data_IF_694673112011
#
_entry.id   IF_694673112011
#
_cell.length_a   1.000
_cell.length_b   1.000
_cell.length_c   1.000
_cell.angle_alpha   90.00
_cell.angle_beta   90.00
_cell.angle_gamma   90.00
#
_symmetry.space_group_name_H-M   'P 1'
#
loop_
_entity.id
_entity.type
_entity.pdbx_description
1 polymer ?
#
# COMPACT_ATOMS: atom_id res chain seq x y z
N UNK A 1 -23.66 -2.88 0.86
CA UNK A 1 -22.33 -2.35 -0.02
C UNK A 1 -21.34 -1.71 -0.34
N UNK A 2 -22.03 -0.05 0.02
CA UNK A 2 -20.97 1.38 0.16
C UNK A 2 -20.27 1.23 0.49
N UNK A 3 -19.55 0.60 1.73
CA UNK A 3 -18.38 0.32 2.26
C UNK A 3 -17.03 -0.38 1.47
N UNK A 4 -17.71 -1.46 0.87
CA UNK A 4 -16.37 -2.77 0.38
C UNK A 4 -16.94 -1.99 -1.21
N UNK A 5 -17.68 -1.28 -1.74
CA UNK A 5 -17.73 -0.45 -3.10
C UNK A 5 -16.44 0.39 -2.67
N UNK A 6 -16.80 1.37 -1.97
CA UNK A 6 -15.69 2.40 -1.54
C UNK A 6 -14.45 2.13 -1.36
N UNK A 7 -14.33 1.30 -0.23
CA UNK A 7 -12.80 0.82 -0.40
C UNK A 7 -12.25 0.06 -1.74
N UNK A 8 -12.72 -0.90 -2.66
CA UNK A 8 -12.39 -1.23 -3.71
C UNK A 8 -11.69 0.17 -4.67
N UNK A 9 -12.56 1.28 -4.65
CA UNK A 9 -12.08 2.55 -5.36
C UNK A 9 -11.07 3.06 -4.75
N UNK A 10 -11.02 3.37 -3.65
CA UNK A 10 -10.08 3.74 -2.85
C UNK A 10 -8.46 2.63 -3.19
N UNK A 11 -8.77 1.98 -2.88
CA UNK A 11 -7.60 0.73 -3.27
C UNK A 11 -7.34 1.34 -4.56
N UNK A 12 -7.72 0.46 -5.61
CA UNK A 12 -7.50 0.93 -6.66
C UNK A 12 -6.87 2.42 -7.55
N UNK A 13 -7.32 3.18 -6.50
CA UNK A 13 -6.67 4.72 -7.03
C UNK A 13 -5.13 4.86 -6.14
N UNK A 14 -4.69 4.03 -4.64
CA UNK A 14 -3.98 4.12 -4.56
C UNK A 14 -2.50 2.94 -5.33
N UNK A 15 -3.37 1.80 -5.71
CA UNK A 15 -2.47 0.88 -6.30
C UNK A 15 -1.80 1.76 -7.54
N UNK A 16 -2.19 2.26 -8.41
CA UNK A 16 -2.64 3.07 -9.70
C UNK A 16 -1.16 3.98 -8.95
N UNK A 17 -1.44 4.84 -7.99
CA UNK A 17 -0.36 6.17 -7.78
C UNK A 17 0.77 5.42 -7.84
N UNK A 18 0.57 3.88 -6.59
CA UNK A 18 1.74 3.11 -6.37
C UNK A 18 2.70 2.47 -7.22
N UNK A 19 1.91 2.36 -8.62
CA UNK A 19 2.42 2.21 -9.78
C UNK A 19 3.76 2.61 -10.95
N UNK A 20 2.65 3.78 -10.62
CA UNK A 20 3.04 5.26 -11.48
C UNK A 20 4.20 5.65 -10.47
N UNK A 21 4.38 6.05 -9.15
CA UNK A 21 5.18 6.03 -8.51
C UNK A 21 6.56 5.69 -9.10
N UNK A 22 6.04 3.78 -9.00
CA UNK A 22 7.75 3.10 -9.26
C UNK A 22 7.94 3.03 -10.61
N UNK A 23 7.40 3.47 -11.64
CA UNK A 23 7.62 3.73 -13.06
C UNK A 23 8.55 5.15 -12.88
N UNK A 24 7.96 6.06 -12.24
CA UNK A 24 8.31 6.95 -12.55
C UNK A 24 9.46 7.79 -11.65
N UNK A 25 10.06 6.73 -10.48
CA UNK A 25 10.51 6.59 -9.40
C UNK A 25 10.25 7.88 -8.02
N UNK A 26 9.07 8.37 -8.67
CA UNK A 26 8.64 9.52 -7.83
C UNK A 26 8.42 8.63 -6.18
N UNK A 27 9.36 9.13 -5.02
CA UNK A 27 8.94 8.44 -3.73
C UNK A 27 8.17 8.98 -3.42
N UNK A 28 7.50 9.64 -3.48
CA UNK A 28 6.48 10.70 -2.72
C UNK A 28 5.47 9.67 -2.67
N UNK A 29 4.94 9.27 -4.13
CA UNK A 29 3.85 8.54 -4.41
C UNK A 29 3.89 6.89 -4.00
N UNK A 30 5.21 6.45 -4.06
CA UNK A 30 5.45 5.37 -3.39
C UNK A 30 5.33 4.93 -1.85
N UNK A 31 5.87 6.01 -1.52
CA UNK A 31 5.47 6.36 0.32
C UNK A 31 3.67 6.38 0.54
N UNK A 32 3.08 7.21 -0.01
CA UNK A 32 1.68 7.25 0.11
C UNK A 32 0.96 5.83 -0.34
N UNK A 33 1.06 5.07 -1.31
CA UNK A 33 0.77 3.76 -1.26
C UNK A 33 1.58 2.64 -0.58
N UNK A 34 2.30 2.63 0.16
CA UNK A 34 3.30 2.05 1.67
C UNK A 34 1.92 2.73 2.86
N UNK A 35 2.06 3.80 2.76
CA UNK A 35 0.98 4.21 4.15
C UNK A 35 -0.62 3.70 3.86
N UNK A 36 -1.12 4.13 3.04
CA UNK A 36 -2.55 3.56 2.28
C UNK A 36 -2.60 2.10 2.54
N UNK A 37 -1.13 1.12 2.63
CA UNK A 37 -1.35 -0.37 2.49
C UNK A 37 -0.90 -0.62 4.30
N UNK A 38 -0.62 0.19 4.95
CA UNK A 38 -0.17 -0.21 6.35
C UNK A 38 -1.06 0.13 7.21
N UNK A 39 -2.10 0.86 6.97
CA UNK A 39 -3.12 1.41 7.53
C UNK A 39 -4.19 -0.08 6.99
N UNK A 40 -4.38 0.13 6.25
CA UNK A 40 -5.09 -1.33 5.36
C UNK A 40 -5.05 -2.74 5.71
N UNK A 41 -3.45 -3.00 6.32
CA UNK A 41 -3.20 -4.37 6.70
C UNK A 41 -4.45 -4.32 8.36
N UNK A 42 -4.41 -3.24 9.00
CA UNK A 42 -4.79 -3.28 10.33
C UNK A 42 -6.20 -3.35 10.29
N UNK A 43 -6.93 -2.07 9.18
CA UNK A 43 -8.18 -2.13 9.07
C UNK A 43 -9.07 -3.43 8.67
N UNK A 44 -8.10 -4.19 7.32
CA UNK A 44 -8.64 -5.38 7.14
C UNK A 44 -8.61 -6.57 7.87
N UNK A 45 -7.43 -6.68 8.91
CA UNK A 45 -7.24 -7.72 9.70
C UNK A 45 -8.36 -7.27 11.04
N UNK A 46 -8.74 -6.24 11.36
CA UNK A 46 -9.74 -6.23 12.31
C UNK A 46 -11.07 -6.42 12.25
N UNK A 47 -11.21 -5.96 10.88
CA UNK A 47 -12.51 -6.17 9.93
C UNK A 47 -12.93 -7.79 9.56
N UNK A 48 -11.85 -8.42 9.96
CA UNK A 48 -11.71 -10.02 9.62
C UNK A 48 -11.99 -10.74 11.05
N UNK A 49 -11.14 -10.42 11.82
CA UNK A 49 -11.20 -10.85 13.11
C UNK A 49 -12.71 -10.96 13.52
N UNK A 50 -13.27 -9.28 13.72
CA UNK A 50 -14.84 -8.98 13.84
C UNK A 50 -16.37 -9.76 13.30
N UNK A 51 -15.67 -10.04 11.98
CA UNK A 51 -16.62 -11.13 11.36
C UNK A 51 -16.43 -12.40 11.95
N UNK A 52 -15.39 -12.94 12.17
CA UNK A 52 -14.95 -14.44 13.00
C UNK A 52 -15.41 -14.25 14.19
N UNK A 53 -15.72 -13.65 15.00
CA UNK A 53 -16.25 -13.26 16.39
C UNK A 53 -17.53 -13.18 16.49
N UNK A 54 -17.97 -12.32 15.73
CA UNK A 54 -19.62 -12.72 15.16
C UNK A 54 -19.97 -13.86 14.92
N UNK A 55 -19.03 -14.60 14.13
CA UNK A 55 -19.61 -16.12 13.93
C UNK A 55 -19.56 -16.63 15.23
N UNK A 56 -18.73 -16.96 15.99
CA UNK A 56 -18.12 -17.62 17.20
C UNK A 56 -19.45 -17.64 18.39
N UNK A 57 -19.95 -16.02 18.81
CA UNK A 57 -20.11 -16.03 19.48
C UNK A 57 -21.88 -15.80 19.10
N UNK A 58 -22.44 -16.25 19.45
CA UNK A 58 -24.06 -16.78 19.18
C UNK A 58 -24.74 -16.46 20.35
N UNK A 59 -25.85 -14.98 19.86
CA UNK A 59 -26.55 -14.22 20.25
C UNK A 59 -27.97 -14.99 20.15
N UNK A 60 -28.50 -15.26 21.60
CA UNK A 60 -29.67 -15.81 21.68
C UNK A 60 -31.13 -14.91 20.56
N UNK A 61 -31.65 -15.93 19.59
CA UNK A 61 -32.50 -14.78 18.77
C UNK A 61 -32.06 -14.63 17.38
N UNK A 62 -30.76 -14.71 17.11
CA UNK A 62 -30.09 -14.34 15.84
C UNK A 62 -29.93 -15.85 14.79
N UNK A 63 -30.02 -15.71 13.83
CA UNK A 63 -30.19 -16.60 13.05
C UNK A 63 -28.57 -17.25 12.44
N UNK A 64 -28.78 -19.12 12.51
CA UNK A 64 -27.59 -18.88 12.57
C UNK A 64 -26.71 -19.55 11.98
N UNK A 65 -25.67 -18.07 11.70
CA UNK A 65 -24.15 -17.87 10.99
C UNK A 65 -24.60 -17.00 10.30
N UNK A 66 -23.15 -16.75 9.37
CA UNK A 66 -23.08 -15.92 8.73
C UNK A 66 -23.84 -16.43 7.34
N UNK A 67 -24.83 -15.61 6.86
CA UNK A 67 -25.39 -14.70 5.26
C UNK A 67 -23.99 -15.33 4.39
N UNK A 68 -24.36 -15.91 2.98
CA UNK A 68 -23.44 -16.28 2.32
C UNK A 68 -22.82 -14.54 2.08
N UNK A 69 -23.44 -14.04 1.92
CA UNK A 69 -22.88 -12.39 1.34
C UNK A 69 -21.65 -12.24 2.57
N UNK A 70 -22.02 -12.60 4.19
CA UNK A 70 -20.75 -11.79 4.69
C UNK A 70 -19.49 -12.87 4.90
N UNK A 71 -19.64 -14.15 4.86
CA UNK A 71 -19.28 -15.02 4.14
C UNK A 71 -17.96 -14.67 3.08
N UNK A 72 -18.63 -14.01 1.99
CA UNK A 72 -17.33 -13.63 0.93
C UNK A 72 -17.16 -12.17 0.93
N UNK A 73 -17.94 -11.36 2.24
CA UNK A 73 -17.09 -10.19 2.04
C UNK A 73 -16.02 -10.62 3.29
N UNK A 74 -16.08 -11.33 4.61
CA UNK A 74 -14.46 -11.50 4.65
C UNK A 74 -13.89 -12.35 4.54
N UNK A 75 -14.15 -13.49 3.23
CA UNK A 75 -12.79 -13.97 1.87
C UNK A 75 -12.44 -12.46 1.48
N UNK A 76 -12.86 -11.86 1.03
CA UNK A 76 -12.54 -10.43 0.47
C UNK A 76 -11.24 -9.76 0.90
N UNK A 77 -11.82 -9.26 2.56
CA UNK A 77 -11.26 -8.43 3.22
C UNK A 77 -10.12 -8.97 4.03
N UNK A 78 -9.83 -10.68 3.83
CA UNK A 78 -9.20 -11.60 4.02
C UNK A 78 -7.81 -11.45 2.98
N UNK A 79 -8.06 -11.58 1.73
CA UNK A 79 -7.33 -11.02 0.55
C UNK A 79 -6.64 -10.09 0.47
N UNK A 80 -7.75 -9.14 0.94
CA UNK A 80 -7.40 -7.63 0.62
C UNK A 80 -6.24 -7.60 2.29
N UNK A 81 -6.00 -8.32 3.11
CA UNK A 81 -5.34 -8.21 4.21
C UNK A 81 -3.80 -8.78 3.26
N UNK A 82 -4.03 -9.80 3.34
CA UNK A 82 -2.63 -10.23 2.44
C UNK A 82 -1.75 -9.50 1.34
N UNK A 83 -3.20 -8.86 0.65
CA UNK A 83 -2.75 -8.35 -0.65
C UNK A 83 -1.56 -7.10 -0.16
N UNK A 84 -2.44 -6.45 1.07
CA UNK A 84 -1.48 -5.43 2.00
C UNK A 84 -0.13 -5.60 2.23
N UNK A 85 -0.50 -6.99 2.42
CA UNK A 85 1.17 -6.87 3.60
C UNK A 85 2.11 -7.15 2.68
N UNK A 86 1.98 -7.97 0.88
CA UNK A 86 2.81 -7.81 -0.11
C UNK A 86 3.03 -6.46 -0.83
N UNK A 87 2.25 -5.62 -0.68
CA UNK A 87 2.21 -4.34 -1.14
C UNK A 87 3.10 -3.56 -0.57
N UNK A 88 2.82 -3.42 1.05
CA UNK A 88 3.71 -3.05 2.07
C UNK A 88 5.39 -3.47 1.56
N UNK A 89 5.85 -4.79 1.57
CA UNK A 89 7.08 -5.27 1.53
C UNK A 89 7.51 -4.84 -0.06
N UNK A 90 6.65 -4.96 -1.22
CA UNK A 90 7.31 -4.31 -2.32
C UNK A 90 7.55 -2.93 -2.39
N UNK A 91 6.72 -2.18 -1.83
CA UNK A 91 6.95 -0.75 -1.67
C UNK A 91 7.61 -0.68 -0.64
N UNK A 92 8.15 -1.14 0.13
CA UNK A 92 9.39 -0.76 1.08
C UNK A 92 10.38 -0.68 0.48
N UNK A 93 11.01 -2.14 -0.47
CA UNK A 93 12.15 -2.29 -1.31
C UNK A 93 12.04 -1.29 -2.36
N UNK A 94 11.03 -1.12 -3.00
CA UNK A 94 11.06 0.14 -4.04
C UNK A 94 11.62 1.66 -3.49
N UNK A 95 11.08 1.78 -2.28
CA UNK A 95 11.68 3.29 -1.89
C UNK A 95 12.93 3.15 -1.59
N UNK A 96 13.58 2.10 -0.84
CA UNK A 96 14.94 1.80 -1.02
C UNK A 96 15.57 1.74 -1.99
N UNK A 97 15.32 1.51 -3.33
CA UNK A 97 16.00 1.27 -4.54
C UNK A 97 16.06 2.98 -5.42
N UNK A 98 14.68 3.78 -5.34
CA UNK A 98 14.79 5.19 -5.22
C UNK A 98 15.82 5.52 -4.96
N UNK A 99 15.90 5.68 -3.85
CA UNK A 99 16.81 6.49 -2.67
C UNK A 99 18.34 5.89 -3.35
N UNK A 100 18.39 4.99 -3.21
CA UNK A 100 19.85 4.49 -4.08
C UNK A 100 20.24 5.78 -5.14
N UNK A 101 19.23 5.00 -5.61
CA UNK A 101 19.40 5.98 -7.42
C UNK A 101 19.45 7.09 -7.30
N UNK A 102 18.45 7.93 -6.39
CA UNK A 102 18.83 9.12 -6.02
C UNK A 102 19.90 9.91 -5.64
N UNK A 103 20.90 9.12 -4.91
CA UNK A 103 21.99 9.07 -4.35
C UNK A 103 23.18 9.23 -5.14
N UNK A 104 23.00 8.03 -6.20
CA UNK A 104 24.03 8.39 -7.24
C UNK A 104 23.88 9.28 -8.28
N UNK A 105 22.44 9.66 -8.50
CA UNK A 105 22.22 10.65 -9.51
C UNK A 105 22.76 12.27 -8.51
N UNK A 106 22.75 12.64 -7.49
CA UNK A 106 23.01 13.54 -6.67
C UNK A 106 24.57 13.50 -6.50
N UNK A 107 25.33 12.74 -6.34
CA UNK A 107 26.66 12.38 -6.20
C UNK A 107 27.13 12.50 -7.94
N UNK A 108 26.80 12.28 -9.04
CA UNK A 108 27.30 12.26 -10.11
C UNK A 108 27.08 13.76 -10.53
N UNK A 109 25.50 14.32 -10.41
CA UNK A 109 25.85 15.79 -10.75
C UNK A 109 26.42 17.03 -9.47
N UNK A 110 27.01 16.54 -8.24
CA UNK A 110 28.22 17.23 -7.72
C UNK A 110 29.36 17.21 -8.19
N UNK A 111 29.72 15.82 -8.82
CA UNK A 111 31.07 15.78 -9.54
C UNK A 111 31.12 16.63 -10.64
N UNK A 112 30.10 16.42 -11.68
CA UNK A 112 30.13 17.44 -12.99
C UNK A 112 30.16 19.09 -12.56
N UNK A 113 29.49 19.41 -11.58
CA UNK A 113 29.29 20.96 -11.23
C UNK A 113 30.67 21.15 -10.78
N UNK A 114 31.66 19.60 -9.55
CA UNK A 114 32.61 20.24 -9.31
C UNK A 114 33.76 20.63 -10.31
N UNK A 115 33.51 19.90 -11.42
CA UNK A 115 34.00 20.01 -12.98
C UNK A 115 33.93 21.32 -13.71
N UNK A 116 32.77 21.95 -13.37
CA UNK A 116 32.81 22.60 -14.55
C UNK A 116 33.04 24.23 -13.75
N UNK A 117 33.24 24.05 -12.29
CA UNK A 117 33.98 25.16 -12.12
C UNK A 117 35.29 25.61 -12.14
N UNK A 118 35.79 24.37 -12.49
CA UNK A 118 37.72 25.04 -13.36
C UNK A 118 37.58 25.43 -14.70
N UNK A 119 36.11 25.67 -15.37
CA UNK A 119 36.42 25.96 -16.62
C UNK A 119 36.50 27.27 -16.64
N UNK A 120 36.68 28.28 -15.61
CA UNK A 120 37.38 29.27 -15.28
C UNK A 120 38.34 30.25 -16.30
N UNK A 121 38.21 30.59 -17.53
CA UNK A 121 38.88 31.34 -18.38
C UNK A 121 40.66 31.51 -18.70
N UNK A 122 40.59 30.31 -19.31
CA UNK A 122 41.83 31.27 -19.98
C UNK A 122 41.68 31.56 -21.49
#
# INVERSE_FOLDING_TARGET
MDFIFWLAIVNNIFSIFGFTGVLNQQKELVTGFFAYNAVQMIVAFHYFVDVCADVGIRYSGEPAGLTSFERAAAAFIFFNFLLSIAATVFATKAIEEIKVKQREEYNRLSVLSDTLQYEVDQ
#
